data_IF_766604689418
#
_entry.id   IF_766604689418
#
_cell.length_a   1.000
_cell.length_b   1.000
_cell.length_c   1.000
_cell.angle_alpha   90.00
_cell.angle_beta   90.00
_cell.angle_gamma   90.00
#
_symmetry.space_group_name_H-M   'P 1'
#
loop_
_entity.id
_entity.type
_entity.pdbx_description
1 polymer ?
#
# COMPACT_ATOMS: atom_id res chain seq x y z
N UNK A 1 57.72 -32.36 33.59
CA UNK A 1 58.90 -32.32 32.84
C UNK A 1 57.69 -32.34 31.53
N UNK A 2 57.78 -31.25 30.16
CA UNK A 2 58.77 -30.85 29.29
C UNK A 2 58.80 -32.18 28.20
N UNK A 3 59.01 -31.89 26.93
CA UNK A 3 59.05 -30.96 25.85
C UNK A 3 58.22 -30.88 25.10
N UNK A 4 57.95 -29.90 24.30
CA UNK A 4 58.15 -28.71 23.67
C UNK A 4 57.43 -29.34 22.12
N UNK A 5 57.16 -28.14 21.04
CA UNK A 5 57.11 -28.06 19.82
C UNK A 5 57.96 -27.93 18.83
N UNK A 6 57.68 -28.24 17.66
CA UNK A 6 58.13 -26.75 16.75
C UNK A 6 57.69 -27.19 15.68
N UNK A 7 57.26 -25.57 15.39
CA UNK A 7 57.08 -24.92 14.08
C UNK A 7 55.90 -25.32 12.95
N UNK A 8 55.64 -24.73 12.06
CA UNK A 8 55.68 -23.68 11.53
C UNK A 8 54.19 -22.70 11.08
N UNK A 9 53.52 -21.81 10.63
CA UNK A 9 53.75 -20.00 10.55
C UNK A 9 52.94 -19.70 11.29
N UNK A 10 52.96 -18.96 12.22
CA UNK A 10 53.27 -17.60 11.91
C UNK A 10 52.64 -16.28 10.45
N UNK A 11 51.70 -15.45 11.10
CA UNK A 11 51.97 -14.24 11.19
C UNK A 11 50.59 -13.22 11.64
N UNK A 12 50.96 -12.66 12.79
CA UNK A 12 50.24 -11.78 13.68
C UNK A 12 49.07 -11.33 14.11
N UNK A 13 48.20 -11.58 14.69
CA UNK A 13 48.06 -10.48 15.99
C UNK A 13 47.23 -8.92 15.32
N UNK A 14 46.03 -8.81 15.53
CA UNK A 14 45.21 -7.98 16.73
C UNK A 14 45.59 -6.61 16.97
N UNK A 15 44.21 -6.05 16.74
CA UNK A 15 43.92 -4.82 17.45
C UNK A 15 42.48 -4.48 17.68
N UNK A 16 41.73 -4.56 18.83
CA UNK A 16 40.68 -3.59 18.95
C UNK A 16 40.39 -2.39 18.46
N UNK A 17 39.80 -1.86 17.64
CA UNK A 17 39.17 -0.48 17.00
C UNK A 17 37.68 -0.85 17.36
N UNK A 18 37.01 0.57 17.66
CA UNK A 18 35.87 0.97 17.38
C UNK A 18 35.24 0.47 15.50
N UNK A 19 34.40 0.03 14.93
CA UNK A 19 33.65 0.30 13.77
C UNK A 19 32.58 1.52 14.27
N UNK A 20 32.95 2.84 13.70
CA UNK A 20 32.09 3.97 13.56
C UNK A 20 31.13 3.61 12.32
N UNK A 21 29.59 3.84 12.88
CA UNK A 21 28.91 3.77 11.90
C UNK A 21 29.05 4.83 10.82
N UNK A 22 29.45 4.71 9.45
CA UNK A 22 29.72 5.01 8.65
C UNK A 22 28.72 5.46 7.56
N UNK A 23 28.21 6.81 7.02
CA UNK A 23 26.87 6.99 7.00
C UNK A 23 26.94 6.31 4.88
N UNK A 24 25.60 5.66 5.27
CA UNK A 24 25.43 5.49 3.69
C UNK A 24 25.25 6.77 2.64
N UNK A 25 26.11 7.23 2.36
CA UNK A 25 26.37 8.35 1.29
C UNK A 25 25.55 7.42 -0.24
N UNK A 26 24.87 8.17 -1.07
CA UNK A 26 24.16 7.55 -1.96
C UNK A 26 26.01 7.46 -2.90
N UNK A 27 26.24 6.15 -3.43
CA UNK A 27 27.02 5.98 -4.20
C UNK A 27 27.10 6.48 -5.74
N UNK A 28 27.95 7.01 -6.67
CA UNK A 28 27.69 7.05 -7.67
C UNK A 28 27.76 6.24 -8.80
N UNK A 29 26.68 6.65 -9.39
CA UNK A 29 26.20 5.22 -10.42
C UNK A 29 27.20 4.56 -11.53
N UNK A 30 27.32 3.76 -11.90
CA UNK A 30 28.18 3.31 -12.13
C UNK A 30 28.08 3.07 -13.38
N UNK A 31 29.39 3.53 -14.74
CA UNK A 31 29.64 3.44 -16.02
C UNK A 31 28.85 2.86 -16.70
N UNK A 32 28.33 1.38 -16.37
CA UNK A 32 27.35 0.69 -17.25
C UNK A 32 25.93 1.29 -17.12
N UNK A 33 25.58 1.93 -16.02
CA UNK A 33 24.57 2.59 -16.13
C UNK A 33 24.60 4.13 -16.49
N UNK A 34 25.51 4.59 -16.68
CA UNK A 34 25.19 6.31 -17.07
C UNK A 34 25.35 6.00 -18.15
N UNK A 35 26.29 4.80 -19.45
CA UNK A 35 26.31 4.67 -21.09
C UNK A 35 24.73 4.02 -21.23
N UNK A 36 23.95 3.46 -20.48
CA UNK A 36 22.44 2.94 -20.39
C UNK A 36 21.81 4.39 -20.44
N UNK A 37 22.10 4.88 -19.03
CA UNK A 37 21.03 6.57 -19.09
C UNK A 37 21.63 7.67 -20.96
N UNK A 38 22.60 7.65 -21.37
CA UNK A 38 23.25 8.39 -22.63
C UNK A 38 22.75 8.03 -23.47
N UNK A 39 22.62 6.38 -23.92
CA UNK A 39 21.51 5.51 -25.09
C UNK A 39 20.01 6.15 -24.96
N UNK A 40 19.68 6.69 -23.94
CA UNK A 40 17.69 7.64 -23.60
C UNK A 40 17.62 8.71 -23.77
N UNK A 41 19.02 9.61 -23.43
CA UNK A 41 18.77 11.02 -22.87
C UNK A 41 20.30 11.59 -23.87
N UNK A 42 20.71 11.56 -25.46
CA UNK A 42 21.89 11.63 -26.05
C UNK A 42 22.26 13.46 -25.51
N UNK A 43 21.22 13.79 -25.33
CA UNK A 43 21.36 15.30 -24.91
C UNK A 43 21.44 15.55 -23.34
N UNK A 44 21.90 14.80 -22.84
CA UNK A 44 22.56 15.07 -21.22
C UNK A 44 24.23 14.92 -21.69
N UNK A 45 24.67 14.60 -22.81
CA UNK A 45 25.91 14.61 -22.81
C UNK A 45 26.36 15.76 -23.28
N UNK A 46 26.81 16.91 -22.93
CA UNK A 46 26.62 18.37 -22.84
C UNK A 46 28.30 18.72 -23.75
N UNK A 47 29.19 18.09 -23.26
CA UNK A 47 30.52 18.37 -23.77
C UNK A 47 31.12 17.31 -25.38
N UNK A 48 29.79 16.73 -25.70
CA UNK A 48 30.16 15.49 -26.63
C UNK A 48 31.03 14.88 -26.87
N UNK A 49 31.60 14.11 -25.87
CA UNK A 49 32.86 13.67 -25.81
C UNK A 49 32.02 12.03 -25.49
N UNK A 50 30.46 11.21 -26.02
CA UNK A 50 30.13 10.40 -25.87
C UNK A 50 30.12 9.35 -24.54
N UNK A 51 30.38 9.85 -23.54
CA UNK A 51 30.22 9.40 -21.69
C UNK A 51 29.98 10.39 -20.95
N UNK A 52 28.84 10.35 -20.49
CA UNK A 52 28.07 10.76 -20.05
C UNK A 52 28.59 10.75 -18.18
N UNK A 53 29.30 12.30 -18.35
CA UNK A 53 29.76 12.16 -16.35
C UNK A 53 28.89 12.23 -15.69
N UNK A 54 29.81 12.29 -14.30
CA UNK A 54 28.52 12.02 -12.93
C UNK A 54 28.10 13.70 -12.75
N UNK A 55 29.02 14.21 -13.34
CA UNK A 55 28.46 16.12 -13.08
C UNK A 55 27.38 16.18 -14.59
N UNK A 56 27.32 15.75 -15.68
CA UNK A 56 26.46 16.19 -16.40
C UNK A 56 25.25 14.75 -16.27
N UNK A 57 25.26 13.90 -15.63
CA UNK A 57 24.21 13.28 -15.24
C UNK A 57 23.38 13.72 -13.82
N UNK A 58 24.10 14.80 -13.09
CA UNK A 58 23.23 15.39 -12.01
C UNK A 58 22.57 16.96 -12.58
N UNK A 59 23.16 17.66 -13.46
CA UNK A 59 22.99 18.43 -14.35
C UNK A 59 21.51 18.31 -14.81
N UNK A 60 21.53 17.37 -16.01
CA UNK A 60 20.60 16.89 -16.97
C UNK A 60 19.48 16.48 -15.79
N UNK A 61 20.08 15.74 -14.46
CA UNK A 61 18.87 15.04 -13.60
C UNK A 61 17.96 16.35 -12.89
N UNK A 62 19.20 17.45 -13.04
CA UNK A 62 18.24 18.56 -12.04
C UNK A 62 17.62 19.44 -13.08
N UNK A 63 18.13 19.70 -14.59
CA UNK A 63 17.65 20.49 -15.65
C UNK A 63 15.85 19.64 -15.59
N UNK A 64 15.81 18.05 -15.56
CA UNK A 64 14.39 17.21 -16.03
C UNK A 64 13.57 17.49 -14.79
N UNK A 65 14.13 17.92 -13.98
CA UNK A 65 12.96 18.56 -12.06
C UNK A 65 12.53 19.98 -12.67
N UNK A 66 13.48 20.56 -13.49
CA UNK A 66 12.87 22.11 -13.50
C UNK A 66 12.23 22.25 -14.79
N UNK A 67 12.51 21.39 -15.91
CA UNK A 67 11.58 21.45 -17.05
C UNK A 67 10.03 20.47 -17.08
N UNK A 68 9.88 19.52 -16.26
CA UNK A 68 8.79 19.40 -15.61
C UNK A 68 8.16 19.96 -14.78
N UNK A 69 8.68 21.27 -14.22
CA UNK A 69 7.61 22.03 -13.25
C UNK A 69 7.23 23.40 -14.73
N UNK A 70 7.22 23.57 -16.00
CA UNK A 70 7.86 25.25 -16.92
C UNK A 70 7.36 25.02 -18.07
N UNK A 71 6.40 24.35 -18.45
CA UNK A 71 5.94 24.91 -20.06
C UNK A 71 4.26 24.45 -19.77
N UNK A 72 3.23 25.28 -19.44
CA UNK A 72 2.00 25.27 -20.19
C UNK A 72 1.38 25.11 -21.35
N UNK A 73 0.92 24.04 -21.86
CA UNK A 73 0.04 24.26 -22.29
C UNK A 73 -1.11 24.79 -22.66
N UNK A 74 -1.83 25.72 -23.61
CA UNK A 74 -3.10 26.37 -23.05
C UNK A 74 -3.90 26.41 -23.72
N UNK A 75 -4.95 25.26 -23.11
CA UNK A 75 -6.28 24.16 -23.07
C UNK A 75 -6.56 23.48 -21.31
N UNK A 76 -5.29 23.24 -20.37
CA UNK A 76 -5.63 22.74 -19.69
C UNK A 76 -5.84 23.56 -18.44
N UNK A 77 -7.10 24.78 -18.52
CA UNK A 77 -7.59 25.42 -17.63
C UNK A 77 -9.05 25.14 -16.74
N UNK A 78 -8.79 23.46 -16.48
CA UNK A 78 -9.75 22.91 -15.78
C UNK A 78 -9.09 21.42 -15.16
N UNK A 79 -8.28 21.83 -14.07
CA UNK A 79 -7.11 21.11 -13.18
C UNK A 79 -7.81 21.43 -12.13
N UNK A 80 -8.68 20.64 -11.19
CA UNK A 80 -9.51 20.42 -9.92
C UNK A 80 -8.42 20.05 -9.57
N UNK A 81 -7.98 20.60 -8.11
CA UNK A 81 -7.58 19.49 -7.22
C UNK A 81 -6.56 18.18 -7.16
N UNK A 82 -5.58 17.90 -7.12
CA UNK A 82 -4.79 16.74 -7.54
C UNK A 82 -4.79 16.11 -8.90
N UNK A 83 -5.26 16.27 -9.77
CA UNK A 83 -5.39 15.86 -10.58
C UNK A 83 -5.60 14.72 -11.39
N UNK A 84 -7.08 13.92 -11.16
CA UNK A 84 -7.03 12.73 -12.04
C UNK A 84 -7.55 13.30 -13.25
N UNK A 85 -7.38 12.36 -14.46
CA UNK A 85 -7.69 12.73 -15.71
C UNK A 85 -9.14 13.07 -16.14
N UNK A 86 -9.31 14.15 -17.00
CA UNK A 86 -11.26 14.77 -17.27
C UNK A 86 -11.82 14.21 -17.43
N UNK A 87 -11.26 12.45 -18.19
CA UNK A 87 -12.14 11.00 -18.30
C UNK A 87 -12.57 10.42 -17.54
N UNK A 88 -12.76 10.48 -16.18
CA UNK A 88 -13.39 10.70 -14.98
C UNK A 88 -14.85 11.12 -14.96
N UNK A 89 -14.62 12.49 -15.47
CA UNK A 89 -16.09 13.28 -15.46
C UNK A 89 -16.92 13.16 -16.26
N UNK A 90 -16.68 12.39 -17.46
CA UNK A 90 -17.52 11.38 -18.77
C UNK A 90 -18.20 10.94 -18.13
N UNK A 91 -19.63 10.59 -18.58
CA UNK A 91 -20.33 9.50 -18.15
C UNK A 91 -20.21 7.75 -18.97
N UNK A 92 -19.44 8.03 -19.81
CA UNK A 92 -18.63 6.75 -20.28
C UNK A 92 -17.19 6.66 -20.54
N UNK A 93 -17.12 5.64 -19.97
CA UNK A 93 -14.91 5.55 -20.28
C UNK A 93 -14.77 5.28 -22.04
N UNK A 94 -13.67 5.52 -22.61
CA UNK A 94 -13.16 5.22 -23.79
C UNK A 94 -13.89 3.70 -24.29
N UNK A 95 -14.40 3.43 -25.57
CA UNK A 95 -15.06 2.21 -26.13
C UNK A 95 -13.86 0.88 -25.88
N UNK A 96 -12.47 1.05 -25.85
CA UNK A 96 -11.71 0.39 -25.76
C UNK A 96 -11.06 -0.59 -24.51
N UNK A 97 -11.93 0.31 -22.86
CA UNK A 97 -11.74 0.08 -21.98
C UNK A 97 -11.74 -1.29 -21.36
N UNK A 98 -11.01 -2.42 -20.93
CA UNK A 98 -11.51 -3.38 -20.71
C UNK A 98 -12.76 -3.86 -20.22
N UNK A 99 -13.05 -3.05 -19.12
CA UNK A 99 -14.62 -3.80 -18.74
C UNK A 99 -15.89 -3.70 -19.22
N UNK A 100 -15.62 -3.20 -20.64
CA UNK A 100 -16.74 -3.08 -21.47
C UNK A 100 -16.73 -4.45 -22.40
N UNK A 101 -15.86 -4.92 -22.06
CA UNK A 101 -15.39 -6.43 -22.87
C UNK A 101 -15.98 -7.29 -22.51
N UNK A 102 -16.22 -8.82 -22.86
CA UNK A 102 -16.91 -9.99 -22.72
C UNK A 102 -15.69 -10.74 -21.73
N UNK A 103 -15.99 -11.47 -20.76
CA UNK A 103 -15.15 -12.44 -20.10
C UNK A 103 -13.51 -13.50 -20.63
N UNK A 104 -14.25 -13.60 -21.83
CA UNK A 104 -13.51 -14.20 -22.85
C UNK A 104 -12.02 -13.32 -23.10
N UNK A 105 -13.21 -12.18 -23.95
CA UNK A 105 -11.88 -11.32 -24.39
C UNK A 105 -10.91 -10.38 -23.20
N UNK A 106 -11.46 -9.63 -22.40
CA UNK A 106 -10.95 -10.12 -20.83
C UNK A 106 -9.37 -10.81 -20.56
N UNK A 107 -9.91 -12.06 -20.58
CA UNK A 107 -8.89 -13.00 -20.54
C UNK A 107 -7.55 -13.74 -21.04
N UNK A 108 -8.39 -13.30 -22.69
CA UNK A 108 -7.36 -12.95 -24.05
C UNK A 108 -6.57 -12.10 -23.80
N UNK A 109 -7.11 -10.78 -23.29
CA UNK A 109 -6.10 -9.45 -23.24
C UNK A 109 -4.92 -10.12 -21.28
N UNK A 110 -5.70 -10.36 -20.85
CA UNK A 110 -4.76 -10.76 -19.42
C UNK A 110 -3.71 -11.89 -20.27
N UNK A 111 -3.79 -13.11 -20.74
CA UNK A 111 -3.00 -14.29 -21.00
C UNK A 111 -1.72 -13.55 -22.41
N UNK A 112 -2.25 -12.65 -22.95
CA UNK A 112 -1.21 -11.94 -23.80
C UNK A 112 -0.39 -11.12 -23.05
N UNK A 113 -0.55 -10.53 -22.46
CA UNK A 113 0.20 -9.52 -21.32
C UNK A 113 0.52 -8.20 -21.75
N UNK A 114 1.62 -7.57 -20.74
CA UNK A 114 2.08 -6.11 -21.24
C UNK A 114 3.00 -6.50 -22.54
N UNK A 115 3.20 -5.72 -23.54
CA UNK A 115 4.13 -6.08 -24.56
C UNK A 115 5.89 -6.09 -23.80
N UNK A 116 6.24 -7.54 -24.13
CA UNK A 116 7.54 -7.99 -23.53
C UNK A 116 7.41 -8.31 -22.39
N UNK A 117 6.14 -8.79 -21.49
CA UNK A 117 6.16 -9.70 -20.56
C UNK A 117 4.57 -10.65 -21.01
N UNK A 118 5.14 -11.79 -20.89
CA UNK A 118 3.85 -13.65 -20.77
C UNK A 118 4.08 -12.65 -19.14
N UNK A 119 2.66 -12.71 -18.62
CA UNK A 119 2.21 -13.28 -17.21
C UNK A 119 2.54 -15.05 -17.10
N UNK A 120 3.47 -14.99 -16.13
CA UNK A 120 4.11 -16.46 -15.52
C UNK A 120 2.24 -16.92 -15.12
N UNK A 121 1.73 -18.18 -15.90
CA UNK A 121 0.73 -19.22 -15.51
C UNK A 121 0.70 -19.45 -14.27
N UNK A 122 1.57 -19.31 -13.48
CA UNK A 122 1.49 -20.44 -12.30
C UNK A 122 1.72 -19.05 -11.01
N UNK A 123 1.69 -17.86 -11.10
CA UNK A 123 2.02 -16.89 -9.93
C UNK A 123 0.70 -16.62 -9.41
N UNK A 124 -0.05 -15.94 -10.35
CA UNK A 124 -1.73 -15.32 -10.25
C UNK A 124 -3.07 -16.26 -9.99
N UNK A 125 -3.24 -16.51 -8.96
CA UNK A 125 -4.13 -17.15 -8.72
C UNK A 125 -5.76 -16.47 -9.15
N UNK A 126 -5.92 -17.08 -10.43
CA UNK A 126 -7.35 -16.32 -11.21
C UNK A 126 -8.68 -16.83 -10.77
N UNK A 127 -8.54 -17.30 -10.01
CA UNK A 127 -9.72 -18.50 -9.25
C UNK A 127 -9.43 -19.56 -8.39
N UNK A 128 -10.41 -19.73 -7.40
CA UNK A 128 -10.31 -20.37 -6.34
C UNK A 128 -11.60 -21.37 -6.39
N UNK A 129 -12.01 -22.72 -5.88
CA UNK A 129 -13.02 -23.58 -5.67
C UNK A 129 -13.34 -23.11 -4.58
N UNK A 130 -14.56 -22.99 -4.05
CA UNK A 130 -15.57 -22.31 -3.07
C UNK A 130 -15.09 -23.29 -1.76
N UNK A 131 -14.78 -22.40 -0.75
CA UNK A 131 -13.94 -22.24 0.30
C UNK A 131 -14.96 -23.43 1.36
N UNK A 132 -14.67 -23.57 2.56
CA UNK A 132 -15.72 -24.52 3.46
C UNK A 132 -16.21 -23.42 4.24
N UNK A 133 -17.35 -23.36 4.61
CA UNK A 133 -18.64 -22.03 4.96
C UNK A 133 -18.02 -21.03 6.23
N UNK A 134 -18.58 -19.74 5.58
CA UNK A 134 -17.83 -18.83 6.47
C UNK A 134 -16.11 -17.93 5.59
N UNK A 135 -15.46 -18.78 4.86
CA UNK A 135 -14.40 -18.34 4.02
C UNK A 135 -14.74 -17.94 2.41
N UNK A 136 -14.31 -16.41 2.96
CA UNK A 136 -14.36 -15.50 1.74
C UNK A 136 -13.16 -15.90 0.71
N UNK A 137 -13.56 -15.78 -0.76
CA UNK A 137 -12.89 -15.65 -1.51
C UNK A 137 -12.30 -14.07 -2.15
N UNK A 138 -11.11 -13.48 -1.50
CA UNK A 138 -11.21 -11.99 -1.92
C UNK A 138 -10.44 -11.88 -2.99
N UNK A 139 -10.88 -10.66 -4.00
CA UNK A 139 -9.83 -9.59 -4.91
C UNK A 139 -9.56 -8.40 -4.17
N UNK A 140 -8.61 -7.75 -4.16
CA UNK A 140 -8.23 -6.14 -3.68
C UNK A 140 -6.88 -5.59 -4.66
N UNK A 141 -7.76 -4.15 -4.33
CA UNK A 141 -6.31 -3.23 -4.49
C UNK A 141 -5.86 -2.99 -3.71
N UNK A 142 -4.98 -2.05 -3.48
CA UNK A 142 -4.09 -1.04 -2.57
C UNK A 142 -3.02 -0.43 -2.66
N UNK A 143 -1.95 -0.02 -1.51
CA UNK A 143 -1.08 0.61 -1.90
C UNK A 143 -0.18 -0.07 -0.66
N UNK A 144 1.09 0.65 0.22
CA UNK A 144 1.89 0.61 1.25
C UNK A 144 1.19 0.52 2.34
N UNK A 145 0.34 1.06 2.67
CA UNK A 145 -0.68 0.58 4.05
C UNK A 145 -1.31 -0.09 3.63
N UNK A 146 -1.96 -1.00 2.97
CA UNK A 146 -2.94 -2.44 2.98
C UNK A 146 -1.51 -3.59 3.04
N UNK A 147 -0.69 -3.46 2.12
CA UNK A 147 0.29 -4.09 2.48
C UNK A 147 0.69 -5.18 3.31
N UNK A 148 0.67 -4.62 4.80
CA UNK A 148 0.85 -5.43 5.76
C UNK A 148 0.04 -6.57 5.82
N UNK A 149 -1.42 -5.83 5.98
CA UNK A 149 -2.51 -6.91 5.93
C UNK A 149 -2.53 -7.91 4.90
N UNK A 150 -2.20 -7.49 3.64
CA UNK A 150 -1.81 -8.34 2.99
C UNK A 150 -1.04 -9.28 2.56
N UNK A 151 0.19 -8.96 3.34
CA UNK A 151 0.87 -10.24 3.99
C UNK A 151 1.48 -11.53 5.14
N UNK A 152 0.22 -10.68 6.10
CA UNK A 152 0.50 -11.36 7.25
C UNK A 152 -1.19 -12.15 7.19
N UNK A 153 -2.47 -11.79 7.03
CA UNK A 153 -3.46 -12.46 6.57
C UNK A 153 -2.87 -13.89 6.00
N UNK A 154 -2.58 -14.19 4.98
CA UNK A 154 -1.99 -15.72 4.49
C UNK A 154 -1.65 -16.42 5.28
N UNK A 155 -0.80 -15.53 6.80
CA UNK A 155 -0.01 -16.46 7.60
C UNK A 155 -1.30 -16.68 8.67
N UNK A 156 -1.68 -15.80 9.38
CA UNK A 156 -2.61 -15.74 10.10
C UNK A 156 -3.68 -17.06 9.95
N UNK A 157 -4.66 -16.73 8.59
CA UNK A 157 -5.55 -18.19 8.34
C UNK A 157 -4.95 -19.65 8.46
N UNK A 158 -3.31 -19.70 7.60
CA UNK A 158 -2.96 -20.77 7.97
C UNK A 158 -2.77 -21.77 9.21
N UNK A 159 -2.43 -20.88 10.35
CA UNK A 159 -2.15 -20.49 11.63
C UNK A 159 -3.74 -21.21 12.04
N UNK A 160 -4.88 -20.54 11.50
CA UNK A 160 -6.35 -20.68 11.99
C UNK A 160 -6.48 -22.21 11.04
N UNK A 161 -5.83 -22.92 10.03
CA UNK A 161 -6.31 -24.18 9.50
C UNK A 161 -6.96 -23.84 8.18
N UNK A 162 -6.48 -23.14 7.20
CA UNK A 162 -6.79 -22.61 5.97
C UNK A 162 -6.53 -21.68 5.07
N UNK A 163 -6.25 -21.91 3.99
CA UNK A 163 -5.84 -21.22 3.46
C UNK A 163 -6.55 -20.07 2.71
N UNK A 164 -6.21 -19.22 2.88
CA UNK A 164 -6.62 -17.57 1.97
C UNK A 164 -7.14 -17.03 1.13
N UNK A 165 -8.15 -17.13 -0.01
CA UNK A 165 -8.39 -17.18 -0.98
C UNK A 165 -8.05 -15.61 -1.37
N UNK A 166 -6.98 -15.34 -2.08
CA UNK A 166 -7.01 -14.00 -2.36
C UNK A 166 -6.26 -13.56 -3.94
N UNK A 167 -7.18 -12.71 -4.53
CA UNK A 167 -6.40 -11.97 -5.76
C UNK A 167 -6.16 -10.72 -5.72
N UNK A 168 -4.51 -9.93 -5.80
CA UNK A 168 -4.85 -8.96 -5.50
C UNK A 168 -3.54 -7.99 -6.94
N UNK A 169 -4.24 -6.91 -6.72
CA UNK A 169 -3.36 -6.33 -7.29
C UNK A 169 -2.93 -4.96 -7.05
N UNK A 170 -1.84 -4.53 -6.27
CA UNK A 170 -1.38 -3.71 -5.52
C UNK A 170 0.27 -2.42 -6.37
N UNK A 171 0.34 -1.55 -5.74
CA UNK A 171 1.43 -0.32 -5.78
C UNK A 171 1.92 -0.20 -4.58
N UNK A 172 2.58 1.06 -4.92
CA UNK A 172 3.08 2.20 -4.10
C UNK A 172 2.48 3.32 -3.91
N UNK A 173 2.46 4.26 -3.31
CA UNK A 173 1.91 5.05 -3.02
C UNK A 173 -0.06 5.55 -4.22
N UNK A 174 0.12 6.41 -4.72
CA UNK A 174 -0.66 6.65 -6.36
C UNK A 174 -1.21 5.12 -6.76
N UNK A 175 -0.01 4.71 -7.26
CA UNK A 175 0.07 3.42 -8.07
C UNK A 175 -0.41 1.97 -7.41
N UNK A 176 -0.80 2.21 -6.43
CA UNK A 176 -2.20 1.49 -5.61
C UNK A 176 -3.23 1.62 -5.76
N UNK A 177 -3.69 3.04 -5.69
CA UNK A 177 -5.32 3.78 -5.46
C UNK A 177 -6.47 2.76 -6.54
N UNK A 178 -7.28 2.97 -5.74
CA UNK A 178 -8.89 2.79 -6.69
C UNK A 178 -8.74 3.15 -8.01
N UNK A 179 -8.56 4.75 -8.18
CA UNK A 179 -8.49 5.30 -9.38
C UNK A 179 -7.37 4.53 -10.29
N UNK A 180 -5.84 4.68 -9.90
CA UNK A 180 -5.22 4.05 -10.46
C UNK A 180 -5.49 2.81 -11.37
N UNK A 181 -5.78 1.74 -9.95
CA UNK A 181 -5.70 0.57 -10.28
C UNK A 181 -7.24 0.58 -11.31
N UNK A 182 -8.15 0.60 -11.69
CA UNK A 182 -8.99 1.05 -12.47
C UNK A 182 -8.42 1.32 -13.80
N UNK A 183 -7.82 2.54 -13.77
CA UNK A 183 -6.95 2.86 -15.41
C UNK A 183 -6.50 2.19 -15.72
N UNK A 184 -5.48 1.66 -14.86
CA UNK A 184 -4.55 0.44 -15.42
C UNK A 184 -4.85 -0.89 -15.85
N UNK A 185 -6.21 -1.11 -15.25
CA UNK A 185 -6.75 -2.75 -15.40
C UNK A 185 -7.47 -1.83 -17.39
N UNK A 186 -8.48 -1.41 -17.32
CA UNK A 186 -8.94 -1.12 -18.38
C UNK A 186 -8.07 -0.21 -19.54
N UNK A 187 -6.99 -0.39 -19.21
CA UNK A 187 -6.17 0.52 -20.24
C UNK A 187 -6.20 1.83 -20.55
N UNK A 188 -6.80 2.56 -19.87
CA UNK A 188 -7.25 4.03 -19.93
C UNK A 188 -6.02 5.30 -19.69
N UNK A 189 -6.64 6.53 -20.04
CA UNK A 189 -6.06 7.47 -19.44
C UNK A 189 -4.55 7.55 -19.67
N UNK A 190 -3.61 7.87 -18.28
CA UNK A 190 -2.12 7.11 -18.28
C UNK A 190 -1.61 5.86 -18.93
N UNK A 191 -2.44 5.42 -19.23
CA UNK A 191 -2.48 3.21 -19.57
C UNK A 191 -2.82 3.32 -21.03
N UNK A 192 -3.35 4.48 -21.48
CA UNK A 192 -3.98 4.52 -22.93
C UNK A 192 -3.33 3.22 -24.30
N UNK A 193 -4.36 2.58 -24.64
CA UNK A 193 -4.09 1.04 -25.03
C UNK A 193 -2.94 -0.21 -24.43
N UNK A 194 -2.67 0.07 -23.28
CA UNK A 194 -1.86 -1.04 -22.41
C UNK A 194 -2.46 -1.32 -21.59
N UNK A 195 -3.53 -1.74 -21.37
CA UNK A 195 -4.33 -2.95 -20.01
C UNK A 195 -3.66 -3.75 -19.39
N UNK A 196 -3.37 -3.74 -18.36
CA UNK A 196 -3.28 -5.22 -17.18
C UNK A 196 -4.31 -5.31 -16.51
N UNK A 197 -5.43 -6.03 -16.95
CA UNK A 197 -6.61 -6.56 -16.81
C UNK A 197 -6.97 -7.56 -15.31
N UNK A 198 -5.90 -7.27 -14.42
CA UNK A 198 -5.59 -8.97 -13.42
C UNK A 198 -6.82 -8.79 -12.73
N UNK A 199 -7.47 -7.93 -12.21
CA UNK A 199 -8.77 -8.44 -11.21
C UNK A 199 -10.26 -8.14 -12.19
N UNK A 200 -10.00 -7.73 -13.11
CA UNK A 200 -10.89 -7.75 -14.45
C UNK A 200 -11.48 -9.45 -14.92
N UNK A 201 -10.18 -9.88 -15.11
CA UNK A 201 -9.77 -11.38 -15.28
C UNK A 201 -10.66 -11.99 -14.41
N UNK A 202 -9.95 -11.90 -13.46
CA UNK A 202 -10.55 -12.48 -12.29
C UNK A 202 -12.00 -12.75 -11.33
N UNK A 203 -12.47 -11.56 -11.25
CA UNK A 203 -13.70 -10.71 -11.15
C UNK A 203 -14.49 -11.94 -12.40
N UNK A 204 -14.40 -11.46 -13.61
CA UNK A 204 -15.27 -11.98 -14.83
C UNK A 204 -15.34 -13.14 -14.89
N UNK A 205 -13.98 -13.77 -14.81
CA UNK A 205 -13.67 -15.61 -14.97
C UNK A 205 -13.71 -16.35 -13.85
N UNK A 206 -14.37 -16.00 -12.24
CA UNK A 206 -14.89 -16.49 -11.57
C UNK A 206 -15.57 -16.34 -10.37
N UNK A 207 -16.18 -16.72 -9.44
CA UNK A 207 -16.55 -16.23 -8.06
C UNK A 207 -15.89 -16.32 -7.26
N UNK A 208 -16.05 -14.36 -6.61
CA UNK A 208 -15.61 -14.06 -5.49
C UNK A 208 -16.58 -13.34 -4.45
N UNK A 209 -16.62 -13.90 -3.97
CA UNK A 209 -17.33 -12.73 -2.32
C UNK A 209 -16.96 -12.23 -1.71
N UNK A 210 -16.47 -11.38 -2.29
CA UNK A 210 -15.34 -9.78 -1.28
C UNK A 210 -14.62 -8.85 -2.16
N UNK A 211 -14.49 -8.15 -2.03
CA UNK A 211 -13.39 -7.11 -3.00
C UNK A 211 -12.81 -6.04 -1.56
N UNK A 212 -11.57 -6.26 -1.53
CA UNK A 212 -10.94 -4.93 -0.26
C UNK A 212 -9.95 -4.05 -1.42
N UNK A 213 -10.18 -2.49 -0.10
CA UNK A 213 -9.94 -1.08 -1.25
C UNK A 213 -8.77 -0.87 0.31
N UNK A 214 -7.97 -0.34 -0.05
CA UNK A 214 -7.00 0.68 0.62
C UNK A 214 -7.52 1.85 -0.28
N UNK A 215 -8.16 3.04 0.97
CA UNK A 215 -8.71 4.42 0.08
C UNK A 215 -7.43 5.04 0.38
N UNK A 216 -7.09 6.11 -0.84
CA UNK A 216 -6.22 6.70 -1.09
C UNK A 216 -6.36 8.68 -0.97
N UNK A 217 -5.12 9.57 -0.90
CA UNK A 217 -6.10 11.10 -0.46
C UNK A 217 -6.66 11.42 -1.22
N UNK A 218 -8.23 11.72 -1.02
CA UNK A 218 -8.85 12.58 -2.29
C UNK A 218 -9.11 11.86 -3.51
N UNK A 219 -9.65 10.48 -3.10
CA UNK A 219 -10.20 9.46 -3.84
C UNK A 219 -11.84 10.10 -3.62
N UNK A 220 -12.75 9.60 -5.04
CA UNK A 220 -13.87 10.25 -5.25
C UNK A 220 -14.55 8.75 -5.57
N UNK A 221 -16.05 8.92 -5.08
CA UNK A 221 -17.30 7.70 -5.01
C UNK A 221 -16.96 6.97 -6.40
N UNK A 222 -17.09 7.53 -7.51
CA UNK A 222 -17.06 7.10 -8.56
C UNK A 222 -16.11 6.02 -8.84
N UNK A 223 -14.85 6.56 -8.39
CA UNK A 223 -13.55 5.38 -8.66
C UNK A 223 -13.85 3.59 -7.83
N UNK A 224 -15.11 4.26 -6.59
CA UNK A 224 -15.37 3.03 -6.48
C UNK A 224 -16.38 2.42 -6.88
N UNK A 225 -17.24 2.74 -7.34
CA UNK A 225 -18.81 2.60 -7.89
C UNK A 225 -18.68 2.09 -9.40
N UNK A 226 -17.51 2.32 -10.07
CA UNK A 226 -16.84 2.19 -11.42
C UNK A 226 -16.20 0.42 -11.04
N UNK A 227 -15.90 0.07 -9.84
CA UNK A 227 -15.36 -1.37 -9.58
C UNK A 227 -16.75 -1.94 -9.18
N UNK A 228 -17.59 -1.35 -8.59
CA UNK A 228 -18.70 -2.32 -7.56
C UNK A 228 -20.21 -2.67 -8.52
N UNK A 229 -19.99 -1.78 -9.75
CA UNK A 229 -20.97 -2.36 -11.09
C UNK A 229 -20.12 -3.42 -12.36
N UNK A 230 -18.85 -3.35 -12.01
CA UNK A 230 -18.23 -4.55 -12.71
C UNK A 230 -18.31 -6.16 -11.70
N UNK A 231 -18.38 -5.98 -10.22
CA UNK A 231 -18.48 -6.52 -9.70
C UNK A 231 -19.67 -7.51 -9.64
N UNK A 232 -20.95 -6.43 -9.28
CA UNK A 232 -22.15 -7.27 -9.31
C UNK A 232 -22.53 -7.23 -10.37
N UNK A 233 -22.17 -7.27 -11.97
CA UNK A 233 -22.20 -7.69 -13.07
C UNK A 233 -21.70 -9.08 -12.92
N UNK A 234 -20.87 -9.80 -12.28
CA UNK A 234 -20.43 -10.52 -12.58
C UNK A 234 -20.38 -12.04 -11.17
N UNK A 235 -20.51 -10.75 -10.07
CA UNK A 235 -20.79 -11.57 -8.57
C UNK A 235 -22.11 -10.92 -7.85
N UNK A 236 -23.09 -10.70 -8.12
CA UNK A 236 -24.31 -9.93 -7.51
C UNK A 236 -23.95 -10.33 -6.00
N UNK A 237 -24.25 -9.52 -5.34
CA UNK A 237 -24.30 -9.40 -3.56
C UNK A 237 -23.17 -9.86 -3.27
N UNK A 238 -21.69 -9.27 -3.31
CA UNK A 238 -20.48 -9.18 -3.53
C UNK A 238 -20.39 -8.26 -2.28
N UNK A 239 -19.75 -8.39 -1.54
CA UNK A 239 -19.29 -7.55 -0.04
C UNK A 239 -18.24 -6.59 -0.56
N UNK A 240 -17.90 -5.75 -0.04
CA UNK A 240 -17.07 -4.32 -0.43
C UNK A 240 -16.81 -3.45 0.80
N UNK A 241 -15.60 -4.18 1.22
CA UNK A 241 -14.46 -3.82 2.51
C UNK A 241 -13.54 -2.42 2.02
N UNK A 242 -13.68 -1.22 2.83
CA UNK A 242 -12.71 0.07 2.84
C UNK A 242 -11.54 -0.22 4.02
N UNK A 243 -10.85 -0.13 4.11
CA UNK A 243 -9.78 -0.05 5.08
C UNK A 243 -9.84 1.26 5.37
N UNK A 244 -9.91 1.53 6.46
CA UNK A 244 -10.26 3.34 7.48
C UNK A 244 -8.22 3.39 7.27
N UNK A 245 -8.72 5.35 7.43
CA UNK A 245 -7.10 5.89 7.61
C UNK A 245 -6.76 5.79 8.78
N UNK A 246 -5.93 5.33 9.07
CA UNK A 246 -5.03 5.17 10.83
C UNK A 246 -4.41 6.54 10.77
N UNK A 247 -4.10 6.63 12.72
CA UNK A 247 -3.63 8.19 12.67
C UNK A 247 -2.29 8.07 12.87
N UNK A 248 -1.55 8.92 11.66
CA UNK A 248 -0.52 8.61 11.00
C UNK A 248 0.46 10.26 11.63
N UNK A 249 1.64 10.47 11.44
CA UNK A 249 1.97 11.78 11.51
C UNK A 249 1.92 12.76 10.62
N UNK A 250 1.66 12.39 9.57
CA UNK A 250 1.03 13.22 7.86
C UNK A 250 -0.23 14.03 8.44
N UNK A 251 -1.15 13.40 9.90
CA UNK A 251 -2.38 13.59 9.74
C UNK A 251 -2.26 14.95 11.07
N UNK A 252 -1.51 14.88 11.71
CA UNK A 252 -0.76 15.61 12.88
C UNK A 252 -1.21 17.20 12.50
N UNK A 253 -0.19 17.25 11.26
CA UNK A 253 -0.25 18.50 11.14
C UNK A 253 -1.73 19.14 10.82
N UNK A 254 -2.31 18.13 10.06
CA UNK A 254 -3.01 18.68 9.74
C UNK A 254 -4.55 18.89 10.86
N UNK A 255 -4.91 17.75 11.61
CA UNK A 255 -5.53 18.20 12.58
C UNK A 255 -4.92 19.22 13.95
N UNK A 256 -3.90 19.80 13.84
CA UNK A 256 -3.51 20.97 14.82
C UNK A 256 -2.62 21.57 14.17
N UNK A 257 -2.73 22.23 12.70
CA UNK A 257 -2.20 23.32 11.88
C UNK A 257 -1.17 23.38 12.39
N UNK A 258 -0.44 22.22 12.49
CA UNK A 258 1.56 22.67 12.58
C UNK A 258 2.13 22.76 11.39
N UNK A 259 3.09 23.60 11.66
CA UNK A 259 4.03 23.44 9.96
C UNK A 259 4.90 22.80 10.33
N UNK A 260 5.33 21.65 11.04
CA UNK A 260 6.28 20.78 11.13
C UNK A 260 5.58 20.00 12.08
N UNK A 261 6.18 18.37 11.82
CA UNK A 261 5.68 17.07 12.60
C UNK A 261 6.44 17.69 14.36
N UNK A 262 5.65 17.10 15.01
CA UNK A 262 6.24 17.07 16.53
C UNK A 262 7.50 16.70 16.94
N UNK A 263 8.10 17.48 17.64
CA UNK A 263 10.01 16.56 17.53
C UNK A 263 10.23 15.39 18.90
N UNK A 264 9.43 15.06 19.38
CA UNK A 264 9.25 14.61 20.49
C UNK A 264 8.02 13.73 20.97
N UNK A 265 8.02 12.56 21.12
CA UNK A 265 7.11 11.69 21.20
C UNK A 265 6.38 11.68 22.59
N UNK A 266 6.41 12.76 23.29
CA UNK A 266 5.48 13.14 24.51
C UNK A 266 4.94 14.24 24.11
N UNK A 267 4.82 14.54 22.76
CA UNK A 267 3.66 14.52 22.88
C UNK A 267 2.18 14.29 21.89
N UNK A 268 2.54 12.90 21.86
CA UNK A 268 1.58 11.85 22.00
C UNK A 268 0.59 11.03 23.13
N UNK A 269 -0.14 12.25 23.25
CA UNK A 269 -1.07 11.81 24.63
C UNK A 269 -2.06 10.83 23.82
N UNK A 270 -3.20 10.51 25.10
CA UNK A 270 -4.62 9.63 24.59
C UNK A 270 -5.36 10.65 24.49
N UNK A 271 -5.77 11.87 24.59
CA UNK A 271 -6.14 13.63 24.21
C UNK A 271 -6.02 13.61 22.71
N UNK A 272 -4.48 13.26 22.24
CA UNK A 272 -3.97 13.89 20.92
C UNK A 272 -4.61 13.00 19.98
N UNK A 273 -4.48 11.53 20.41
CA UNK A 273 -4.68 10.34 19.53
C UNK A 273 -6.68 10.28 19.48
N UNK A 274 -7.13 10.57 20.25
CA UNK A 274 -8.66 11.21 20.00
C UNK A 274 -8.88 12.30 19.55
N UNK A 275 -8.36 13.67 19.47
CA UNK A 275 -8.31 14.19 18.29
C UNK A 275 -8.06 14.04 16.71
N UNK A 276 -6.82 13.15 16.83
CA UNK A 276 -6.36 12.38 15.59
C UNK A 276 -7.87 11.38 15.04
N UNK A 277 -8.57 10.98 15.81
CA UNK A 277 -9.14 9.87 15.36
C UNK A 277 -10.58 10.79 15.27
N UNK A 278 -11.00 11.62 16.09
CA UNK A 278 -12.08 12.20 15.13
C UNK A 278 -12.17 13.22 13.90
N UNK A 279 -10.95 13.38 13.58
CA UNK A 279 -10.56 14.13 12.29
C UNK A 279 -10.19 12.59 11.09
N UNK A 280 -10.06 11.56 11.40
CA UNK A 280 -9.76 11.10 10.54
C UNK A 280 -10.94 10.48 9.85
N UNK A 281 -11.68 10.09 10.97
CA UNK A 281 -13.42 9.79 10.44
C UNK A 281 -13.80 10.24 9.78
N UNK A 282 -13.82 11.88 10.08
CA UNK A 282 -15.13 12.97 9.29
C UNK A 282 -15.05 12.98 7.72
N UNK A 283 -13.73 12.71 7.18
CA UNK A 283 -13.92 12.83 6.03
C UNK A 283 -13.43 11.34 4.90
N UNK A 284 -14.10 10.18 6.28
CA UNK A 284 -14.31 8.64 5.70
C UNK A 284 -15.45 8.37 5.28
N UNK A 285 -16.40 9.28 6.64
CA UNK A 285 -18.01 8.86 6.93
C UNK A 285 -18.74 9.33 5.35
N UNK A 286 -18.35 10.40 5.01
CA UNK A 286 -19.13 11.34 3.63
C UNK A 286 -18.98 10.06 2.36
N UNK A 287 -17.45 9.53 1.95
CA UNK A 287 -17.46 8.50 1.07
C UNK A 287 -18.09 7.47 1.82
N UNK A 288 -18.04 6.68 2.88
CA UNK A 288 -18.93 5.56 2.86
C UNK A 288 -20.35 5.61 2.82
N UNK A 289 -21.03 6.51 3.33
CA UNK A 289 -22.26 7.24 2.75
C UNK A 289 -22.69 6.93 1.43
N UNK A 290 -21.88 7.87 0.75
CA UNK A 290 -21.91 7.60 -0.83
C UNK A 290 -22.15 6.75 -1.29
N UNK A 291 -20.77 5.59 -1.16
CA UNK A 291 -21.40 4.37 -1.54
C UNK A 291 -21.97 3.62 -0.55
N UNK A 292 -22.67 3.70 -0.06
CA UNK A 292 -23.78 3.14 0.32
C UNK A 292 -25.51 3.73 0.01
N UNK A 293 -25.32 4.39 -0.74
CA UNK A 293 -26.06 4.88 -1.81
C UNK A 293 -26.27 4.38 -3.08
N UNK A 294 -24.98 2.93 -3.13
CA UNK A 294 -25.37 2.83 -4.29
C UNK A 294 -25.58 0.97 -3.88
N UNK A 295 -24.44 0.63 -3.27
CA UNK A 295 -25.19 -1.08 -2.38
C UNK A 295 -25.14 -0.51 -0.88
N UNK A 296 -25.97 -1.75 -0.35
CA UNK A 296 -25.89 -2.12 1.34
C UNK A 296 -24.62 -3.09 1.39
N UNK A 297 -23.73 -3.21 0.89
CA UNK A 297 -23.10 -4.63 1.04
C UNK A 297 -21.34 -3.72 1.14
N UNK A 298 -21.41 -2.70 1.69
CA UNK A 298 -20.46 -1.25 1.92
C UNK A 298 -19.44 -1.68 3.33
N UNK A 299 -18.64 -2.39 4.23
CA UNK A 299 -18.12 -2.55 5.22
C UNK A 299 -16.84 -1.43 5.40
N UNK A 300 -16.51 -1.70 6.51
CA UNK A 300 -15.73 -0.61 6.93
C UNK A 300 -14.50 -2.13 7.80
N UNK A 301 -13.56 -2.15 7.20
CA UNK A 301 -12.41 -2.97 8.33
C UNK A 301 -11.57 -1.46 9.32
N UNK A 302 -11.71 -1.09 10.67
CA UNK A 302 -11.58 -0.44 11.19
C UNK A 302 -10.43 -0.35 11.91
N UNK A 303 -9.51 -0.57 11.10
CA UNK A 303 -7.77 -0.22 11.14
C UNK A 303 -7.38 0.83 11.70
N UNK A 304 -7.92 2.09 11.76
CA UNK A 304 -8.11 3.41 12.86
C UNK A 304 -8.04 3.10 13.57
N UNK A 305 -9.32 2.91 14.41
CA UNK A 305 -9.84 2.72 15.94
C UNK A 305 -8.45 1.32 16.08
N UNK A 306 -8.24 0.42 15.58
CA UNK A 306 -7.38 -0.55 16.25
C UNK A 306 -5.84 0.48 16.09
N UNK A 307 -5.39 0.82 15.59
CA UNK A 307 -3.93 1.60 15.32
C UNK A 307 -4.26 3.01 16.50
N UNK A 308 -5.03 3.57 16.71
CA UNK A 308 -5.63 4.17 17.76
C UNK A 308 -5.27 3.85 18.91
N UNK A 309 -6.04 2.71 19.48
CA UNK A 309 -6.01 1.58 20.58
C UNK A 309 -4.73 1.21 20.31
N UNK A 310 -3.84 0.72 19.87
CA UNK A 310 -2.19 0.36 19.99
C UNK A 310 -1.66 1.16 20.68
N UNK A 311 -1.48 2.35 20.00
CA UNK A 311 -1.23 3.89 20.53
C UNK A 311 -0.85 4.52 21.76
N UNK A 312 -2.50 4.16 22.21
CA UNK A 312 -2.88 4.47 23.55
C UNK A 312 -2.30 3.54 24.78
N UNK A 313 -2.30 2.03 24.08
CA UNK A 313 -1.59 0.88 24.91
C UNK A 313 -0.18 1.11 25.21
N UNK A 314 0.50 1.61 23.80
CA UNK A 314 1.81 2.34 24.40
C UNK A 314 2.23 3.29 25.37
N UNK A 315 1.07 4.07 25.47
CA UNK A 315 1.29 5.18 26.13
C UNK A 315 0.79 4.82 27.68
N UNK A 316 0.43 3.68 28.00
CA UNK A 316 -0.10 2.81 29.10
C UNK A 316 0.73 1.78 29.06
N UNK A 317 1.82 1.44 28.82
CA UNK A 317 2.91 0.67 28.53
C UNK A 317 2.33 -0.84 28.98
N UNK A 318 0.71 -0.66 28.04
CA UNK A 318 0.06 -1.88 27.43
C UNK A 318 0.75 -2.98 26.65
N UNK A 319 1.97 -2.44 25.99
CA UNK A 319 1.94 -2.99 24.66
C UNK A 319 3.55 -3.40 24.68
N UNK A 320 3.99 -4.67 24.90
CA UNK A 320 5.29 -5.35 25.29
C UNK A 320 5.62 -5.81 24.05
N UNK A 321 7.56 -5.60 24.07
CA UNK A 321 8.09 -5.34 22.45
C UNK A 321 7.80 -4.58 21.76
N UNK A 322 7.45 -3.04 22.10
CA UNK A 322 7.47 -2.03 21.33
C UNK A 322 7.89 -0.99 22.02
N UNK A 323 9.00 -0.02 21.60
CA UNK A 323 9.82 0.88 22.28
C UNK A 323 9.59 1.92 22.08
N UNK A 324 8.82 2.64 21.27
CA UNK A 324 8.60 3.67 20.48
C UNK A 324 7.11 3.78 19.88
N UNK A 325 6.58 4.51 19.70
CA UNK A 325 5.59 5.45 18.76
C UNK A 325 5.69 5.68 17.73
N UNK A 326 7.57 6.45 17.22
CA UNK A 326 7.65 7.18 16.28
C UNK A 326 9.02 7.01 15.75
N UNK A 327 9.77 5.54 14.83
CA UNK A 327 11.20 5.87 14.48
C UNK A 327 11.84 7.03 14.22
N UNK A 328 11.02 7.84 13.42
CA UNK A 328 11.52 8.97 13.11
C UNK A 328 11.31 9.90 13.87
N UNK A 329 10.84 10.31 15.40
CA UNK A 329 10.98 10.78 15.98
C UNK A 329 11.60 10.51 17.40
N UNK A 330 11.25 9.63 18.27
CA UNK A 330 11.95 8.41 19.07
C UNK A 330 13.16 7.93 18.75
N UNK A 331 13.47 7.45 17.51
CA UNK A 331 14.71 7.00 17.31
C UNK A 331 14.54 5.21 17.71
N UNK A 332 14.13 4.78 18.52
CA UNK A 332 13.90 3.67 19.51
C UNK A 332 13.22 2.34 18.23
N UNK A 333 13.44 1.32 18.07
CA UNK A 333 12.95 -0.37 17.77
C UNK A 333 12.87 -1.19 18.64
N UNK A 334 11.45 -2.61 18.20
CA UNK A 334 10.72 -2.08 17.35
C UNK A 334 9.69 -0.58 17.91
N UNK A 335 9.21 0.35 17.06
CA UNK A 335 7.85 1.23 16.81
C UNK A 335 6.70 0.58 16.49
N UNK A 336 5.86 1.51 16.80
CA UNK A 336 4.71 1.32 15.75
C UNK A 336 4.41 2.06 14.55
N UNK A 337 5.08 3.20 14.46
CA UNK A 337 5.53 3.59 12.85
C UNK A 337 7.20 3.76 12.18
N UNK A 338 6.83 3.21 11.52
CA UNK A 338 8.77 3.54 10.60
C UNK A 338 8.59 5.24 10.17
N UNK A 339 7.84 6.24 9.49
CA UNK A 339 8.10 7.10 9.38
C UNK A 339 7.66 8.28 9.27
N UNK A 340 7.51 9.48 8.55
CA UNK A 340 6.52 10.55 9.17
C UNK A 340 5.20 10.29 8.07
N UNK A 341 5.19 9.58 7.31
CA UNK A 341 3.67 9.30 6.46
C UNK A 341 2.40 8.44 7.03
N UNK A 342 3.22 7.60 7.71
CA UNK A 342 2.39 6.62 8.72
C UNK A 342 2.80 5.13 7.75
N UNK A 343 4.10 4.54 7.75
CA UNK A 343 4.63 3.42 7.51
C UNK A 343 4.60 2.68 9.14
N UNK A 344 4.32 1.03 9.07
CA UNK A 344 4.28 0.31 9.75
C UNK A 344 5.77 0.51 10.27
N UNK A 345 5.97 0.20 11.33
CA UNK A 345 7.67 -0.14 11.80
C UNK A 345 8.04 -1.59 11.91
N UNK A 346 9.12 -1.94 11.37
CA UNK A 346 9.91 -3.21 11.53
C UNK A 346 9.82 -3.39 13.05
N UNK A 347 9.39 -5.36 13.05
CA UNK A 347 8.72 -5.87 14.73
C UNK A 347 7.69 -5.49 14.83
N UNK A 348 6.39 -4.08 14.56
CA UNK A 348 5.43 -4.12 14.19
C UNK A 348 4.60 -4.77 13.41
N UNK A 349 4.86 -5.81 13.30
CA UNK A 349 4.18 -6.99 12.63
C UNK A 349 3.03 -7.78 13.66
N UNK A 350 1.69 -7.65 13.06
CA UNK A 350 0.45 -7.36 13.90
C UNK A 350 0.41 -9.13 14.34
N UNK A 351 1.11 -10.19 14.22
CA UNK A 351 2.06 -11.40 15.00
C UNK A 351 2.62 -11.22 16.60
N UNK A 352 3.37 -10.25 16.55
CA UNK A 352 4.47 -10.21 18.02
C UNK A 352 2.97 -9.47 19.29
N UNK A 353 1.98 -8.87 18.48
CA UNK A 353 0.74 -8.26 19.01
C UNK A 353 -0.24 -9.03 19.48
N UNK A 354 -0.49 -9.69 18.59
CA UNK A 354 -1.38 -11.12 18.95
C UNK A 354 -0.95 -12.12 19.52
N UNK A 355 0.54 -12.76 19.43
CA UNK A 355 0.90 -14.10 19.75
C UNK A 355 1.28 -13.57 21.37
N UNK A 356 1.39 -12.13 22.10
CA UNK A 356 1.47 -12.17 23.26
C UNK A 356 0.02 -12.13 23.73
N UNK A 357 -1.22 -12.15 23.26
CA UNK A 357 -2.39 -12.40 24.02
C UNK A 357 -2.78 -13.49 24.62
N UNK A 358 -3.19 -13.47 25.91
CA UNK A 358 -3.47 -15.01 26.57
C UNK A 358 -4.02 -16.63 25.71
N UNK A 359 -3.52 -17.50 25.75
CA UNK A 359 -4.47 -18.54 24.74
C UNK A 359 -5.67 -18.72 25.77
N UNK A 360 -6.32 -18.15 26.56
CA UNK A 360 -7.93 -18.04 27.12
C UNK A 360 -8.98 -17.82 26.39
N UNK A 361 -8.30 -16.91 25.54
CA UNK A 361 -9.14 -15.83 24.36
C UNK A 361 -9.49 -17.05 23.15
N UNK A 362 -8.62 -18.19 22.61
CA UNK A 362 -8.64 -18.61 21.83
C UNK A 362 -10.10 -19.96 21.83
N UNK A 363 -10.43 -20.09 22.97
CA UNK A 363 -11.12 -21.00 23.38
C UNK A 363 -13.17 -19.81 23.59
N UNK A 364 -13.10 -19.23 22.79
CA UNK A 364 -14.76 -18.68 23.16
C UNK A 364 -14.95 -18.16 21.61
N UNK A 365 -15.88 -19.28 20.92
CA UNK A 365 -16.61 -19.10 19.82
C UNK A 365 -17.84 -18.16 19.86
N UNK A 366 -18.15 -17.65 21.48
CA UNK A 366 -19.36 -16.61 21.62
C UNK A 366 -18.70 -15.26 21.92
N UNK A 367 -17.44 -15.30 20.94
CA UNK A 367 -17.03 -13.36 21.23
C UNK A 367 -17.23 -13.09 19.68
N UNK A 368 -17.11 -13.97 18.54
CA UNK A 368 -17.45 -13.60 17.56
C UNK A 368 -18.83 -12.64 17.11
N UNK A 369 -19.62 -13.71 17.73
CA UNK A 369 -21.32 -12.81 17.46
C UNK A 369 -21.43 -11.78 18.37
N UNK A 370 -20.36 -11.75 18.91
CA UNK A 370 -20.97 -10.53 19.81
C UNK A 370 -20.01 -8.97 19.12
N UNK A 371 -18.76 -9.43 18.06
CA UNK A 371 -18.54 -8.26 17.29
C UNK A 371 -19.45 -8.09 16.21
N UNK A 372 -20.23 -9.55 15.81
CA UNK A 372 -21.26 -9.19 15.03
C UNK A 372 -22.50 -8.50 15.10
N UNK A 373 -22.32 -8.28 16.28
CA UNK A 373 -24.16 -7.62 16.98
C UNK A 373 -23.27 -5.98 17.53
N UNK A 374 -22.35 -5.76 17.86
CA UNK A 374 -21.83 -4.46 17.80
C UNK A 374 -21.62 -3.66 16.44
N UNK A 375 -21.27 -4.33 15.59
CA UNK A 375 -21.28 -3.60 13.96
C UNK A 375 -22.62 -3.76 13.74
N UNK A 376 -23.81 -4.48 14.28
CA UNK A 376 -25.03 -3.89 13.78
C UNK A 376 -25.60 -2.79 15.00
N UNK A 377 -24.92 -2.81 15.92
CA UNK A 377 -25.71 -1.35 17.06
C UNK A 377 -24.52 -0.14 16.41
N UNK A 378 -23.29 0.10 15.88
CA UNK A 378 -23.32 1.22 15.06
C UNK A 378 -23.70 1.53 13.53
N UNK A 379 -24.80 0.92 13.19
CA UNK A 379 -25.48 1.46 12.16
C UNK A 379 -26.92 1.48 12.24
N UNK A 380 -27.63 2.37 13.03
CA UNK A 380 -28.78 3.10 13.61
C UNK A 380 -28.42 4.32 13.91
#
# INVERSE_FOLDING_TARGET
MNKQHPILLIVILALLATAPFLNAQAQPPSEARLAQILKRFPQADTNKDGKLTAKEFEAARKQFRQSGQGKARPAAAAKTAMGFDPGWEKDEFPPHAVSLKTPEEIMAIYKRGAAGRTYAEAADAMSFPKPADGIMRIVGTGHSFTAPGYRTLPAITRAAGFEQPLSLHNGGGRTGSVSYKWEQENGIFEFDGKPLPKLLAAISGAEWEAMIWGPYGGDRPKFYTSWIDFCEKYNPGMKYFLIDTWPAPGQVRMAFNLKENPESETFFTEAVYDKLSVHANTGFADLVKTLRETTREVYIIPTHAAMTEAAKRFIRGELPGVEGLYKVIGGKEPSIWADKIGHLGPGSTAWRAMSSMPRSMANRRSSFQRLSSSIRTQNS
#
